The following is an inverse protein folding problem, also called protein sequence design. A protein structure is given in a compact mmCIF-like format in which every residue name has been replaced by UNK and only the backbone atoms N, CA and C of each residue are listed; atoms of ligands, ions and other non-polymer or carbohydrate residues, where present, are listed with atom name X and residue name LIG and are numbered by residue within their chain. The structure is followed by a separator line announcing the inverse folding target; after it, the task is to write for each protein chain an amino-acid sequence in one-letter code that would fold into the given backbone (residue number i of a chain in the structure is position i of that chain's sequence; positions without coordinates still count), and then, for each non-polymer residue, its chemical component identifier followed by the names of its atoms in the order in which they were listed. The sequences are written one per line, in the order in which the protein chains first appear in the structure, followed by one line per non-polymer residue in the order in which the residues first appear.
data_IF_710223739956
#
_entry.id   IF_710223739956
#
_cell.length_a   1.000
_cell.length_b   1.000
_cell.length_c   1.000
_cell.angle_alpha   90.00
_cell.angle_beta   90.00
_cell.angle_gamma   90.00
#
_symmetry.space_group_name_H-M   'P 1'
#
loop_
_entity.id
_entity.type
_entity.pdbx_description
1 polymer ?
#
# COMPACT_ATOMS: atom_id res chain seq x y z
N UNK A 1 4.22 20.03 9.96
CA UNK A 1 5.46 19.68 10.45
C UNK A 1 6.03 20.43 11.58
N UNK A 2 6.46 19.77 12.90
CA UNK A 2 7.15 20.83 13.93
C UNK A 2 7.97 21.56 13.59
N UNK A 3 8.13 22.52 13.74
CA UNK A 3 9.16 23.83 13.51
C UNK A 3 10.17 23.46 14.31
N UNK A 4 9.96 23.19 15.35
CA UNK A 4 11.25 23.39 17.15
C UNK A 4 12.22 21.75 16.86
N UNK A 5 11.24 21.21 16.80
CA UNK A 5 11.68 19.29 16.08
C UNK A 5 12.54 19.46 15.68
N UNK A 6 12.08 19.76 13.81
CA UNK A 6 13.04 19.86 12.72
C UNK A 6 14.35 20.62 13.23
N UNK A 7 14.05 21.91 14.09
CA UNK A 7 15.37 22.72 14.13
C UNK A 7 16.62 22.07 15.01
N UNK A 8 16.04 21.21 15.86
CA UNK A 8 16.81 20.67 16.66
C UNK A 8 17.21 19.18 16.56
N UNK A 9 16.60 18.50 15.49
CA UNK A 9 17.17 17.53 14.40
C UNK A 9 18.06 18.15 13.68
N UNK A 10 18.14 18.95 12.82
CA UNK A 10 18.85 19.68 11.97
C UNK A 10 20.23 20.26 12.58
N UNK A 11 20.07 20.65 13.86
CA UNK A 11 21.32 20.79 14.65
C UNK A 11 22.41 19.91 14.70
N UNK A 12 21.99 18.50 14.93
CA UNK A 12 22.38 17.46 15.44
C UNK A 12 22.68 16.70 14.12
N UNK A 13 22.12 16.75 12.78
CA UNK A 13 22.34 16.07 11.61
C UNK A 13 24.06 15.82 11.61
N UNK A 14 24.31 14.95 11.32
CA UNK A 14 25.49 14.83 10.39
C UNK A 14 25.69 14.14 9.24
N UNK A 15 26.49 13.92 7.77
CA UNK A 15 26.40 12.63 6.73
C UNK A 15 26.96 12.07 7.24
N UNK A 16 28.07 11.54 8.40
CA UNK A 16 28.31 10.63 9.29
C UNK A 16 27.04 9.62 9.55
N UNK A 17 25.84 10.41 10.73
CA UNK A 17 24.94 9.64 10.90
C UNK A 17 23.85 9.18 9.98
N UNK A 18 23.61 9.64 8.92
CA UNK A 18 22.97 9.48 7.66
C UNK A 18 23.56 7.91 6.83
N UNK A 19 25.05 7.86 6.71
CA UNK A 19 25.75 6.91 6.21
C UNK A 19 25.66 5.29 7.51
N UNK A 20 25.92 6.41 9.03
CA UNK A 20 25.72 5.24 9.68
C UNK A 20 23.55 4.08 9.23
N UNK A 21 23.12 5.04 9.47
CA UNK A 21 21.40 5.36 9.20
C UNK A 21 21.09 4.09 7.64
N UNK A 22 22.14 4.43 6.74
CA UNK A 22 21.88 3.40 5.83
C UNK A 22 22.75 2.28 6.06
N UNK A 23 23.36 2.12 6.80
CA UNK A 23 24.62 1.13 7.36
C UNK A 23 23.43 0.06 7.78
N UNK A 24 22.77 0.77 9.07
CA UNK A 24 21.87 0.26 9.75
C UNK A 24 21.03 -0.46 9.66
N UNK A 25 20.05 0.33 8.41
CA UNK A 25 18.65 -0.35 7.28
C UNK A 25 19.05 -1.77 6.82
N UNK A 26 20.36 -1.81 6.25
CA UNK A 26 20.64 -2.78 5.73
C UNK A 26 21.14 -3.76 6.18
N UNK A 27 21.74 -3.66 7.82
CA UNK A 27 21.83 -4.83 8.78
C UNK A 27 20.31 -5.26 8.81
N UNK A 28 19.69 -4.30 9.06
CA UNK A 28 18.13 -4.78 10.18
C UNK A 28 16.89 -5.70 8.92
N UNK A 29 17.52 -4.98 7.54
CA UNK A 29 16.98 -5.59 6.73
C UNK A 29 17.17 -7.24 6.06
N UNK A 30 18.44 -7.45 6.01
CA UNK A 30 19.32 -8.21 6.31
C UNK A 30 19.50 -8.39 4.34
N UNK A 31 19.85 -6.92 3.99
CA UNK A 31 19.66 -7.40 2.47
C UNK A 31 19.92 -5.67 2.15
N UNK A 32 20.43 -4.72 1.14
CA UNK A 32 20.98 -3.92 0.68
C UNK A 32 19.82 -3.11 0.01
N UNK A 33 19.22 -1.95 0.51
CA UNK A 33 18.15 -1.05 0.05
C UNK A 33 18.03 -0.52 -0.84
N UNK A 34 17.50 -1.14 -1.81
CA UNK A 34 18.12 -0.27 -3.10
C UNK A 34 17.35 0.88 -2.99
N UNK A 35 16.36 1.34 -2.87
CA UNK A 35 15.52 2.71 -2.89
C UNK A 35 15.77 3.59 -1.44
N UNK A 36 15.74 4.78 -2.55
CA UNK A 36 16.30 6.05 -1.43
C UNK A 36 15.10 6.21 -0.03
N UNK A 37 16.21 5.74 1.08
CA UNK A 37 15.95 6.64 2.21
C UNK A 37 16.33 7.96 2.69
N UNK A 38 14.86 8.66 3.16
CA UNK A 38 15.29 10.02 3.61
C UNK A 38 16.51 10.15 4.42
N UNK A 39 17.00 11.68 4.28
CA UNK A 39 18.33 11.37 5.22
C UNK A 39 17.47 11.71 6.90
N UNK A 40 16.27 12.73 6.24
CA UNK A 40 15.62 12.61 7.62
C UNK A 40 14.20 12.20 8.22
N UNK A 41 13.98 11.78 9.01
CA UNK A 41 12.50 12.02 9.84
C UNK A 41 11.50 12.81 8.77
N UNK A 42 10.42 12.90 9.30
CA UNK A 42 9.23 13.85 9.25
C UNK A 42 8.51 13.84 10.75
N UNK A 43 8.29 14.81 11.79
CA UNK A 43 7.55 15.54 12.74
C UNK A 43 6.43 15.74 12.15
N UNK A 44 5.58 15.21 12.77
CA UNK A 44 3.98 15.76 12.46
C UNK A 44 3.23 15.98 14.01
N UNK A 45 1.98 16.66 14.52
CA UNK A 45 1.44 17.16 15.17
C UNK A 45 0.54 15.82 15.20
N UNK A 46 0.07 15.48 16.43
CA UNK A 46 -0.43 14.42 16.64
C UNK A 46 -1.76 14.43 16.18
N UNK A 47 -2.86 15.94 16.34
CA UNK A 47 -3.63 15.84 15.96
C UNK A 47 -3.78 15.67 14.41
N UNK A 48 -2.82 16.33 13.28
CA UNK A 48 -2.68 15.59 12.02
C UNK A 48 -2.50 14.22 11.83
N UNK A 49 -1.99 13.56 12.94
CA UNK A 49 -2.01 12.20 12.45
C UNK A 49 -3.45 11.80 13.01
N UNK A 50 -3.84 11.49 14.05
CA UNK A 50 -4.80 11.42 14.33
C UNK A 50 -6.57 11.80 13.23
N UNK A 51 -6.32 12.96 12.37
CA UNK A 51 -7.12 13.77 11.07
C UNK A 51 -6.68 12.43 10.46
N UNK A 52 -5.78 11.95 9.72
CA UNK A 52 -5.61 10.90 8.68
C UNK A 52 -6.06 10.14 9.32
N UNK A 53 -5.56 9.32 10.38
CA UNK A 53 -6.33 7.74 11.08
C UNK A 53 -8.10 7.76 10.43
N UNK A 54 -8.45 9.09 11.34
CA UNK A 54 -10.32 8.91 10.98
C UNK A 54 -9.96 9.54 9.87
N UNK A 55 -10.28 10.02 8.88
CA UNK A 55 -10.05 9.95 7.36
C UNK A 55 -9.94 8.64 6.80
N UNK A 56 -9.04 7.91 6.55
CA UNK A 56 -9.02 6.63 6.38
C UNK A 56 -10.12 5.75 6.82
N UNK A 57 -10.62 5.73 8.10
CA UNK A 57 -11.34 4.85 8.54
C UNK A 57 -13.06 5.42 8.03
N UNK A 58 -13.09 6.39 7.90
CA UNK A 58 -14.06 7.38 7.06
C UNK A 58 -14.39 7.03 5.84
N UNK A 59 -13.26 6.95 4.87
CA UNK A 59 -13.28 6.46 3.78
C UNK A 59 -13.57 5.07 3.53
N UNK A 60 -12.71 4.45 4.08
CA UNK A 60 -13.37 3.06 4.27
C UNK A 60 -14.28 2.68 4.45
N UNK A 61 -15.57 3.00 5.29
CA UNK A 61 -16.70 3.07 5.87
C UNK A 61 -17.49 3.52 5.13
N UNK A 62 -17.25 4.48 4.42
CA UNK A 62 -18.03 5.12 2.75
C UNK A 62 -18.36 4.00 2.01
N UNK A 63 -16.40 3.47 1.56
CA UNK A 63 -16.80 1.91 0.89
C UNK A 63 -17.80 0.86 1.05
N UNK A 64 -17.20 0.31 2.01
CA UNK A 64 -18.32 -1.00 2.76
C UNK A 64 -19.17 -1.21 3.44
N UNK A 65 -19.95 0.10 3.18
CA UNK A 65 -21.06 0.37 3.68
C UNK A 65 -21.87 0.60 2.30
N UNK A 66 -22.03 0.88 1.21
CA UNK A 66 -22.24 1.15 -0.27
C UNK A 66 -21.79 -0.01 -1.03
N UNK A 67 -23.57 -0.39 -0.83
CA UNK A 67 -24.09 -1.87 -1.56
C UNK A 67 -23.78 -2.15 -3.12
N UNK A 68 -23.84 -0.36 -3.87
CA UNK A 68 -23.96 -0.37 -4.97
C UNK A 68 -22.58 -0.06 -5.41
N UNK A 69 -21.33 0.21 -4.42
CA UNK A 69 -19.79 0.22 -5.07
C UNK A 69 -19.56 -1.17 -4.40
N UNK A 70 -19.67 -1.92 -3.66
CA UNK A 70 -19.16 -2.94 -3.80
C UNK A 70 -19.92 -4.20 -4.82
N UNK A 71 -20.98 -3.93 -5.63
CA UNK A 71 -21.62 -4.76 -7.19
C UNK A 71 -20.50 -3.91 -8.31
N UNK A 72 -20.15 -2.82 -8.14
CA UNK A 72 -19.61 -1.82 -9.21
C UNK A 72 -17.87 -2.56 -9.28
N UNK A 73 -17.33 -2.49 -8.28
CA UNK A 73 -16.02 -2.68 -7.72
C UNK A 73 -15.82 -4.32 -7.58
N UNK A 74 -16.37 -5.03 -8.08
CA UNK A 74 -16.73 -6.40 -8.22
C UNK A 74 -17.01 -7.10 -9.76
N UNK A 75 -17.83 -5.88 -9.75
CA UNK A 75 -17.76 -6.24 -11.88
C UNK A 75 -16.57 -5.91 -12.49
N UNK A 76 -15.44 -4.54 -12.00
CA UNK A 76 -14.51 -4.22 -12.45
C UNK A 76 -13.55 -5.13 -12.37
N UNK A 77 -13.41 -5.89 -11.92
CA UNK A 77 -12.19 -7.46 -11.86
C UNK A 77 -12.49 -8.02 -13.06
N UNK A 78 -11.35 -8.06 -13.80
CA UNK A 78 -11.67 -8.99 -14.95
C UNK A 78 -11.66 -10.20 -14.69
N UNK A 79 -12.97 -10.84 -15.20
CA UNK A 79 -13.26 -12.24 -15.25
C UNK A 79 -11.81 -13.44 -15.16
N UNK A 80 -11.08 -13.25 -15.74
CA UNK A 80 -9.96 -14.09 -15.82
C UNK A 80 -9.25 -13.77 -14.87
N UNK A 81 -9.15 -12.84 -14.03
CA UNK A 81 -8.17 -12.56 -13.14
C UNK A 81 -9.22 -12.62 -11.43
N UNK A 82 -10.64 -12.95 -11.71
CA UNK A 82 -11.29 -12.93 -10.56
C UNK A 82 -11.12 -14.62 -9.59
N UNK A 83 -10.29 -13.79 -8.42
CA UNK A 83 -10.17 -15.59 -7.76
C UNK A 83 -11.35 -15.52 -6.47
N UNK A 84 -11.49 -16.85 -6.54
CA UNK A 84 -13.01 -17.61 -5.91
C UNK A 84 -12.13 -17.05 -4.08
N UNK A 85 -13.60 -17.85 -3.24
CA UNK A 85 -13.70 -17.48 -2.00
C UNK A 85 -12.85 -15.68 -1.24
N UNK A 86 -13.45 -15.23 -1.98
CA UNK A 86 -13.06 -13.63 -1.54
C UNK A 86 -13.32 -13.31 0.09
N UNK A 87 -12.77 -12.85 0.59
CA UNK A 87 -12.98 -12.33 2.12
C UNK A 87 -14.07 -11.03 2.15
N UNK A 88 -14.73 -11.22 2.77
CA UNK A 88 -15.89 -9.73 3.47
C UNK A 88 -15.41 -8.61 3.14
N UNK A 89 -13.87 -8.41 3.75
CA UNK A 89 -13.96 -7.22 4.56
C UNK A 89 -11.99 -7.83 3.80
N UNK A 90 -10.89 -5.88 3.41
CA UNK A 90 -9.99 -6.54 3.23
C UNK A 90 -8.99 -6.42 4.88
N UNK A 91 -8.17 -7.46 4.85
CA UNK A 91 -7.30 -7.48 5.39
C UNK A 91 -6.27 -6.23 5.84
N UNK A 92 -5.70 -5.89 4.63
CA UNK A 92 -5.02 -4.52 4.63
C UNK A 92 -5.82 -3.43 3.78
N UNK A 93 -5.50 -2.17 4.11
CA UNK A 93 -5.66 -0.68 3.24
C UNK A 93 -4.84 0.08 3.83
N UNK A 94 -4.35 0.54 3.07
CA UNK A 94 -3.47 2.03 3.22
C UNK A 94 -3.99 3.49 2.34
N UNK A 95 -4.37 4.57 3.14
CA UNK A 95 -4.62 5.25 2.34
C UNK A 95 -3.46 6.12 2.27
N UNK A 96 -3.35 6.94 1.16
CA UNK A 96 -1.90 8.01 0.51
C UNK A 96 -2.85 9.18 0.76
N UNK A 97 -2.11 10.03 2.14
CA UNK A 97 -2.60 11.26 2.02
C UNK A 97 -1.44 12.56 1.04
N UNK A 98 -1.61 13.02 0.42
CA UNK A 98 -0.35 14.61 0.51
C UNK A 98 -1.34 15.80 1.38
N UNK A 99 -0.59 16.22 1.82
CA UNK A 99 -0.56 17.66 2.43
C UNK A 99 -0.57 19.21 1.84
N UNK A 100 -1.85 19.70 1.43
CA UNK A 100 -2.27 20.94 1.21
C UNK A 100 -2.06 21.97 2.36
N UNK A 101 -1.48 23.05 1.99
CA UNK A 101 -1.14 24.46 3.21
C UNK A 101 -2.40 24.88 2.84
N UNK A 102 -3.24 25.45 3.60
CA UNK A 102 -4.48 26.30 4.08
C UNK A 102 -3.61 27.75 4.14
N UNK A 103 -5.08 28.73 3.89
CA UNK A 103 -4.55 30.31 4.13
C UNK A 103 -4.00 30.32 5.29
N UNK A 104 -4.89 29.77 6.56
CA UNK A 104 -4.01 29.87 7.60
C UNK A 104 -2.71 29.05 8.13
N UNK A 105 -2.33 28.70 7.44
CA UNK A 105 -0.48 27.85 7.49
C UNK A 105 -0.84 26.27 7.78
N UNK A 106 -2.12 26.00 8.10
CA UNK A 106 -2.32 24.63 8.94
C UNK A 106 -2.23 23.75 7.22
N UNK A 107 -2.14 22.19 7.97
CA UNK A 107 -1.79 21.38 7.14
C UNK A 107 -3.26 20.73 6.22
N UNK A 108 -3.71 20.47 5.58
CA UNK A 108 -4.43 19.66 5.43
C UNK A 108 -4.38 18.13 4.36
N UNK A 109 -4.85 16.85 5.34
CA UNK A 109 -4.61 16.01 4.49
C UNK A 109 -5.69 15.76 3.24
N UNK A 110 -5.23 15.41 2.11
CA UNK A 110 -6.07 15.48 1.36
C UNK A 110 -5.59 13.97 0.43
N UNK A 111 -6.57 13.23 0.16
CA UNK A 111 -6.59 11.77 -0.61
C UNK A 111 -5.96 11.79 -1.93
N UNK A 112 -4.85 11.01 -1.63
CA UNK A 112 -4.23 10.20 -3.28
C UNK A 112 -4.40 9.49 -3.28
N UNK A 113 -4.54 7.98 -2.85
CA UNK A 113 -5.02 7.03 -3.29
C UNK A 113 -5.64 5.83 -1.84
N UNK A 114 -6.20 5.12 -2.33
CA UNK A 114 -6.70 4.09 -1.37
C UNK A 114 -6.26 2.83 -2.18
N UNK A 115 -5.72 1.92 -1.20
CA UNK A 115 -5.20 0.68 -2.05
C UNK A 115 -5.09 -0.56 -1.03
N UNK A 116 -5.68 -1.88 -1.31
CA UNK A 116 -6.17 -3.00 -0.72
C UNK A 116 -5.65 -3.49 -0.99
N UNK A 117 -4.34 -3.69 -0.55
CA UNK A 117 -3.11 -4.73 -1.29
C UNK A 117 -1.70 -4.45 0.00
N UNK A 118 -1.31 -5.39 0.57
CA UNK A 118 -0.39 -5.26 1.32
C UNK A 118 0.91 -5.04 1.21
N UNK A 119 1.96 -4.22 1.62
CA UNK A 119 3.41 -3.23 1.09
C UNK A 119 3.93 -3.15 2.40
N UNK A 120 4.98 -3.08 2.18
CA UNK A 120 6.15 -2.49 3.55
C UNK A 120 5.90 -2.59 4.97
N UNK A 121 4.73 -3.32 5.43
CA UNK A 121 4.38 -3.63 6.99
C UNK A 121 5.27 -3.71 7.89
N UNK A 122 6.26 -4.54 7.51
CA UNK A 122 6.92 -5.10 8.14
C UNK A 122 8.46 -3.91 7.84
N UNK A 123 9.25 -3.54 6.60
CA UNK A 123 9.92 -2.76 6.79
C UNK A 123 9.33 -1.30 7.03
N UNK A 124 8.89 -0.65 7.28
CA UNK A 124 8.08 0.63 7.83
C UNK A 124 8.49 0.79 9.25
N UNK A 125 8.17 -0.28 9.82
CA UNK A 125 8.35 -0.73 11.46
C UNK A 125 9.68 -0.68 11.94
N UNK A 126 10.62 -1.69 11.29
CA UNK A 126 12.34 -1.40 10.94
C UNK A 126 12.63 0.16 11.32
N UNK A 127 12.36 0.48 9.92
CA UNK A 127 13.04 1.85 9.39
C UNK A 127 12.44 3.16 10.46
N UNK A 128 11.43 3.19 11.13
CA UNK A 128 10.92 3.62 11.81
C UNK A 128 11.50 3.62 12.61
N UNK A 129 12.21 2.51 13.71
CA UNK A 129 13.19 2.37 14.66
C UNK A 129 14.09 2.67 14.84
N UNK A 130 15.11 1.99 13.37
CA UNK A 130 16.16 2.63 12.92
C UNK A 130 16.60 4.55 12.53
N UNK A 131 15.37 4.75 12.44
CA UNK A 131 15.57 6.54 12.79
C UNK A 131 15.48 6.72 13.85
N UNK A 132 14.46 6.45 14.87
CA UNK A 132 14.82 6.58 16.08
C UNK A 132 16.11 6.25 17.41
N UNK A 133 16.88 5.17 17.05
CA UNK A 133 17.97 4.67 17.12
C UNK A 133 19.07 5.85 16.88
N UNK A 134 19.25 5.35 15.57
CA UNK A 134 20.36 6.73 14.99
C UNK A 134 20.60 7.32 14.93
N UNK A 135 19.37 7.98 14.97
CA UNK A 135 19.49 9.60 15.15
C UNK A 135 19.12 9.79 16.64
N UNK A 136 18.71 9.13 17.77
CA UNK A 136 18.78 9.49 19.31
C UNK A 136 17.43 10.34 19.51
N UNK A 137 16.32 9.92 18.73
CA UNK A 137 15.28 10.99 18.22
C UNK A 137 14.28 11.34 19.95
N UNK A 138 14.36 10.04 20.90
CA UNK A 138 13.76 10.41 21.83
C UNK A 138 14.46 11.23 22.73
N UNK A 139 16.04 11.30 22.98
CA UNK A 139 17.04 11.21 23.84
C UNK A 139 17.81 12.71 23.32
N UNK A 140 17.59 12.89 22.15
CA UNK A 140 18.20 14.29 21.54
C UNK A 140 17.62 15.37 20.84
N UNK A 141 16.26 14.92 20.50
CA UNK A 141 15.01 15.56 20.01
C UNK A 141 13.98 15.92 20.66
N UNK A 142 13.42 14.90 21.26
CA UNK A 142 12.07 15.07 22.09
C UNK A 142 11.35 13.54 22.71
N UNK A 143 11.88 13.15 24.10
CA UNK A 143 11.04 12.10 24.79
C UNK A 143 10.12 11.44 24.22
N UNK A 144 8.90 12.37 23.95
CA UNK A 144 7.48 11.91 23.65
C UNK A 144 7.10 11.29 22.22
N UNK A 145 8.20 11.05 21.25
CA UNK A 145 8.28 11.31 20.21
C UNK A 145 7.93 9.65 20.36
N UNK A 146 6.57 9.41 19.38
CA UNK A 146 6.44 7.82 18.75
C UNK A 146 5.95 7.93 17.55
N UNK A 147 6.33 6.57 17.06
CA UNK A 147 6.15 6.34 15.33
C UNK A 147 5.03 5.06 15.37
N UNK A 148 4.42 4.82 15.75
CA UNK A 148 3.08 4.19 16.47
C UNK A 148 1.89 4.70 16.61
N UNK A 149 0.80 4.37 15.56
CA UNK A 149 -0.41 5.16 15.78
C UNK A 149 -1.47 3.72 16.87
N UNK A 150 -2.56 4.61 17.28
CA UNK A 150 -3.59 3.68 18.01
C UNK A 150 -3.05 3.35 19.12
N UNK A 151 -2.22 3.59 19.82
CA UNK A 151 -2.10 3.35 21.33
C UNK A 151 -0.79 2.33 20.75
N UNK A 152 -0.17 1.73 20.09
CA UNK A 152 0.80 0.48 19.73
C UNK A 152 1.57 1.08 20.16
N UNK A 153 3.11 0.27 20.22
CA UNK A 153 4.46 0.15 20.17
C UNK A 153 5.06 -0.73 19.32
N UNK A 154 5.96 -0.62 19.05
CA UNK A 154 6.98 -1.71 18.80
C UNK A 154 6.76 -3.64 18.72
N UNK A 155 6.44 -3.75 20.06
CA UNK A 155 6.08 -4.99 20.28
C UNK A 155 4.36 -5.35 19.92
N UNK A 156 3.53 -4.63 20.31
CA UNK A 156 1.92 -4.77 19.78
C UNK A 156 1.58 -4.77 18.39
N UNK A 157 2.48 -3.88 17.72
CA UNK A 157 2.54 -3.71 16.18
C UNK A 157 2.92 -5.07 15.86
N UNK A 158 4.32 -5.66 15.75
CA UNK A 158 4.57 -7.16 15.63
C UNK A 158 3.47 -8.20 15.81
N UNK A 159 3.01 -8.03 17.43
CA UNK A 159 2.09 -9.18 17.90
C UNK A 159 1.03 -9.09 16.68
N UNK A 160 0.17 -8.21 16.62
CA UNK A 160 -0.68 -7.29 15.16
C UNK A 160 -0.34 -7.81 14.23
N UNK A 161 0.76 -8.02 13.38
CA UNK A 161 0.95 -8.39 12.16
C UNK A 161 1.22 -9.85 12.35
N UNK A 162 2.16 -10.21 13.67
CA UNK A 162 1.92 -11.87 13.56
C UNK A 162 0.08 -12.07 13.26
N UNK A 163 -0.71 -12.03 14.56
CA UNK A 163 -1.69 -12.36 14.21
C UNK A 163 -2.96 -12.45 13.47
N UNK A 164 -2.33 -11.03 12.45
CA UNK A 164 -3.38 -11.07 11.36
C UNK A 164 -3.28 -11.82 10.19
N UNK A 165 -1.56 -11.96 10.23
CA UNK A 165 -0.87 -12.91 8.68
C UNK A 165 -0.62 -14.29 9.20
N UNK A 166 -0.59 -14.35 10.29
CA UNK A 166 -0.41 -16.14 10.67
C UNK A 166 -2.31 -16.57 10.49
N UNK A 167 -3.17 -15.57 11.43
CA UNK A 167 -4.03 -16.44 11.69
C UNK A 167 -4.33 -17.55 12.74
N UNK A 168 -4.03 -17.59 13.09
CA UNK A 168 -3.54 -19.35 14.30
C UNK A 168 -3.07 -20.48 13.14
N UNK A 169 -2.45 -20.02 12.23
CA UNK A 169 -1.81 -21.46 11.00
C UNK A 169 -0.71 -21.32 11.78
N UNK A 170 0.13 -22.60 11.47
CA UNK A 170 1.59 -22.81 11.88
C UNK A 170 2.61 -22.20 10.76
N UNK A 171 3.38 -21.36 11.10
CA UNK A 171 4.57 -20.16 10.01
C UNK A 171 4.73 -21.19 9.24
N UNK A 172 5.01 -22.54 9.55
CA UNK A 172 5.59 -23.17 7.92
C UNK A 172 4.23 -23.59 7.17
N UNK A 173 3.12 -23.81 7.35
CA UNK A 173 2.08 -23.69 6.74
C UNK A 173 1.85 -21.85 6.07
N UNK A 174 2.34 -20.96 6.15
CA UNK A 174 2.14 -19.56 5.92
C UNK A 174 3.48 -19.26 5.07
N UNK A 175 2.71 -18.79 3.73
CA UNK A 175 3.71 -18.60 2.58
C UNK A 175 3.71 -16.95 2.42
N UNK A 176 4.78 -16.09 2.24
CA UNK A 176 4.76 -15.20 1.32
C UNK A 176 5.33 -15.00 0.03
N UNK A 177 3.94 -14.81 -0.57
CA UNK A 177 3.48 -15.31 -1.96
C UNK A 177 3.93 -14.12 -2.94
N UNK A 178 5.17 -14.37 -3.54
CA UNK A 178 5.42 -13.13 -4.83
C UNK A 178 5.90 -13.91 -5.93
N UNK A 179 6.25 -13.52 -7.02
CA UNK A 179 6.58 -13.61 -8.67
C UNK A 179 8.32 -14.13 -8.29
N UNK A 180 8.78 -12.99 -8.03
CA UNK A 180 10.18 -13.23 -8.44
C UNK A 180 11.10 -12.26 -7.01
N UNK A 181 10.80 -13.10 -5.92
CA UNK A 181 10.66 -12.20 -4.53
C UNK A 181 11.64 -11.69 -4.07
N UNK A 182 13.17 -12.33 -4.63
CA UNK A 182 14.76 -12.30 -4.39
C UNK A 182 14.68 -11.22 -5.66
N UNK A 183 14.29 -10.77 -6.25
CA UNK A 183 14.59 -9.36 -7.30
C UNK A 183 13.47 -8.44 -7.04
N UNK A 184 12.74 -8.26 -6.21
CA UNK A 184 11.65 -6.95 -5.74
C UNK A 184 12.22 -6.38 -5.20
N UNK A 185 12.23 -4.75 -5.53
CA UNK A 185 12.51 -3.39 -4.80
C UNK A 185 12.20 -3.93 -3.20
N UNK A 186 11.36 -4.32 -2.90
CA UNK A 186 10.54 -4.23 -1.84
C UNK A 186 10.94 -5.63 -1.04
N UNK A 187 12.30 -6.48 -1.52
CA UNK A 187 13.17 -7.69 -0.90
C UNK A 187 13.16 -7.01 0.87
N UNK A 188 13.56 -6.06 1.15
CA UNK A 188 13.77 -5.62 2.66
C UNK A 188 12.99 -6.14 3.36
N UNK A 189 11.37 -5.37 2.87
CA UNK A 189 9.99 -6.06 3.85
C UNK A 189 9.56 -7.55 3.81
N UNK A 190 10.45 -8.25 2.79
CA UNK A 190 9.96 -9.85 3.48
C UNK A 190 10.85 -10.20 3.99
N UNK A 191 12.70 -9.94 4.12
CA UNK A 191 13.07 -10.80 4.69
C UNK A 191 12.85 -10.43 6.38
N UNK A 192 12.29 -8.80 6.26
CA UNK A 192 11.90 -8.28 8.08
C UNK A 192 10.57 -9.24 8.05
N UNK A 193 9.43 -9.61 7.37
CA UNK A 193 8.47 -10.01 7.29
C UNK A 193 8.78 -11.45 7.74
N UNK A 194 9.67 -12.02 7.37
CA UNK A 194 10.34 -13.81 7.40
C UNK A 194 10.82 -13.63 8.58
N UNK A 195 11.60 -13.00 9.06
CA UNK A 195 12.19 -12.84 10.52
C UNK A 195 11.43 -12.37 11.88
N UNK A 196 10.35 -11.70 11.61
CA UNK A 196 9.22 -11.72 12.63
C UNK A 196 8.76 -12.49 12.40
N UNK A 197 7.99 -13.76 11.65
CA UNK A 197 7.03 -14.45 11.90
C UNK A 197 7.38 -15.66 11.24
N UNK A 198 8.55 -15.81 11.03
CA UNK A 198 9.06 -17.65 11.22
C UNK A 198 8.87 -17.54 9.58
N UNK A 199 8.03 -17.38 8.46
CA UNK A 199 6.88 -17.58 7.47
C UNK A 199 8.19 -17.95 6.00
N UNK A 200 7.53 -18.78 5.10
CA UNK A 200 8.73 -19.08 3.62
C UNK A 200 8.14 -17.57 2.99
N UNK A 201 9.36 -17.48 2.21
CA UNK A 201 9.44 -16.37 1.12
C UNK A 201 9.06 -17.64 -0.45
N UNK A 202 8.39 -17.42 -0.93
CA UNK A 202 8.12 -18.65 -2.25
C UNK A 202 7.49 -17.38 -3.72
N UNK A 203 8.16 -18.16 -4.74
CA UNK A 203 7.99 -17.58 -6.13
C UNK A 203 6.76 -18.37 -5.98
N UNK A 204 5.79 -17.88 -6.88
CA UNK A 204 4.56 -18.43 -7.21
C UNK A 204 4.57 -19.73 -8.31
N UNK A 205 5.71 -20.19 -8.71
CA UNK A 205 6.35 -20.87 -9.80
C UNK A 205 6.38 -22.34 -8.73
N UNK A 206 7.18 -21.82 -7.45
CA UNK A 206 7.24 -23.17 -6.32
C UNK A 206 6.13 -23.52 -6.54
N UNK A 207 4.94 -23.19 -5.91
CA UNK A 207 3.72 -23.84 -5.59
C UNK A 207 3.09 -25.16 -6.63
N UNK A 208 3.15 -26.09 -6.09
CA UNK A 208 2.22 -27.25 -6.68
C UNK A 208 0.92 -27.20 -5.92
N UNK A 209 0.01 -27.16 -7.25
CA UNK A 209 -1.41 -27.68 -6.80
C UNK A 209 -1.08 -29.70 -6.73
N UNK A 210 -2.01 -29.92 -5.75
CA UNK A 210 -2.61 -31.46 -5.69
C UNK A 210 -3.88 -31.54 -4.75
N UNK A 211 -4.59 -31.82 -5.99
CA UNK A 211 -5.87 -31.55 -5.80
C UNK A 211 -6.35 -30.57 -5.62
N UNK A 212 -7.04 -29.91 -4.47
CA UNK A 212 -7.23 -28.76 -3.77
C UNK A 212 -6.08 -27.93 -2.96
N UNK A 213 -5.31 -29.00 -2.69
CA UNK A 213 -4.04 -28.19 -2.05
C UNK A 213 -3.28 -27.69 -2.71
N UNK A 214 -2.29 -26.93 -2.31
CA UNK A 214 -0.99 -26.07 -2.42
C UNK A 214 0.04 -26.49 -1.65
N UNK A 215 1.29 -27.20 -2.29
CA UNK A 215 2.40 -27.54 -1.33
C UNK A 215 3.47 -27.04 -1.62
N UNK A 216 4.27 -26.21 -1.16
CA UNK A 216 5.99 -25.74 -1.06
C UNK A 216 6.73 -27.02 -0.55
N UNK A 217 7.80 -27.52 -1.31
CA UNK A 217 8.91 -27.86 -0.16
C UNK A 217 8.11 -29.20 0.34
N UNK A 218 7.22 -29.76 0.08
CA UNK A 218 6.37 -30.87 0.70
C UNK A 218 5.57 -30.96 2.17
N UNK A 219 5.55 -29.14 2.36
CA UNK A 219 4.86 -28.89 3.44
C UNK A 219 3.35 -28.11 2.74
N UNK A 220 2.10 -28.22 2.71
CA UNK A 220 0.80 -27.89 2.69
C UNK A 220 0.72 -26.51 2.97
N UNK A 221 0.63 -25.51 2.36
CA UNK A 221 -0.02 -23.99 2.64
C UNK A 221 -1.12 -24.17 2.86
N UNK A 222 -1.34 -23.35 4.25
CA UNK A 222 -2.98 -23.31 4.88
C UNK A 222 -3.37 -21.78 4.56
N UNK A 223 -2.33 -21.03 4.57
CA UNK A 223 -2.39 -19.16 4.40
C UNK A 223 -1.79 -18.70 3.15
N UNK A 224 -1.99 -17.72 2.71
CA UNK A 224 -0.74 -17.24 1.84
C UNK A 224 -1.07 -15.52 1.91
N UNK A 225 0.16 -15.23 2.68
CA UNK A 225 0.46 -13.25 2.69
C UNK A 225 0.80 -13.47 1.28
N UNK A 226 0.23 -12.78 0.66
CA UNK A 226 -0.09 -12.45 -0.55
C UNK A 226 0.43 -11.10 -1.58
N UNK A 227 1.46 -11.19 -1.99
CA UNK A 227 2.16 -10.19 -2.60
C UNK A 227 2.23 -10.15 -4.13
N UNK A 228 1.82 -11.57 -4.76
CA UNK A 228 1.53 -10.97 -6.35
C UNK A 228 0.69 -10.18 -6.52
N UNK A 229 1.34 -9.50 -7.65
CA UNK A 229 0.32 -8.55 -8.40
C UNK A 229 0.09 -8.84 -9.64
N UNK A 230 -1.19 -9.50 -10.09
CA UNK A 230 -1.73 -10.49 -11.40
C UNK A 230 -1.31 -9.53 -12.72
N UNK A 231 -1.06 -8.08 -13.04
CA UNK A 231 -0.75 -6.95 -13.91
C UNK A 231 1.03 -7.67 -14.08
N UNK A 232 1.96 -7.51 -13.36
CA UNK A 232 3.00 -8.19 -13.48
C UNK A 232 3.16 -9.73 -13.63
N UNK A 233 2.35 -10.50 -13.04
CA UNK A 233 2.22 -11.96 -13.78
C UNK A 233 2.25 -11.81 -15.14
N UNK A 234 1.09 -10.91 -15.62
CA UNK A 234 0.59 -11.19 -17.28
C UNK A 234 1.85 -9.96 -17.80
N UNK A 235 2.60 -9.47 -17.57
CA UNK A 235 3.54 -8.64 -18.08
C UNK A 235 4.57 -9.58 -18.28
N UNK A 236 4.94 -9.74 -17.34
CA UNK A 236 6.44 -11.45 -17.31
C UNK A 236 5.84 -12.46 -18.05
N UNK A 237 4.46 -12.86 -17.87
CA UNK A 237 4.16 -13.99 -18.77
C UNK A 237 4.99 -15.28 -18.00
N UNK A 238 4.60 -14.94 -16.59
CA UNK A 238 4.94 -16.09 -15.63
C UNK A 238 4.27 -17.10 -15.85
N UNK A 239 4.66 -18.61 -16.07
CA UNK A 239 4.13 -19.65 -15.83
C UNK A 239 4.39 -20.62 -14.44
N UNK A 240 3.37 -20.92 -14.41
CA UNK A 240 3.35 -21.62 -13.02
C UNK A 240 2.10 -22.45 -12.83
N UNK A 241 2.06 -23.80 -11.71
CA UNK A 241 1.39 -25.07 -11.95
C UNK A 241 0.11 -24.34 -11.00
N UNK A 242 0.07 -23.20 -10.71
CA UNK A 242 -0.94 -22.62 -9.73
C UNK A 242 -1.19 -21.40 -10.20
N UNK A 243 -2.49 -21.46 -10.75
CA UNK A 243 -2.92 -19.86 -10.53
C UNK A 243 -3.90 -19.19 -9.71
N UNK A 244 -3.80 -18.11 -9.40
CA UNK A 244 -4.82 -17.16 -8.49
C UNK A 244 -6.09 -17.71 -8.61
N UNK A 245 -6.45 -17.97 -9.97
CA UNK A 245 -7.86 -18.44 -9.92
C UNK A 245 -8.09 -19.56 -9.73
N UNK A 246 -7.16 -20.40 -9.26
CA UNK A 246 -7.91 -21.91 -9.29
C UNK A 246 -7.93 -21.47 -7.82
N UNK A 247 -9.27 -22.81 -7.47
CA UNK A 247 -10.26 -22.94 -6.38
C UNK A 247 -9.27 -24.23 -5.65
N UNK A 248 -8.99 -23.71 -4.56
CA UNK A 248 -7.59 -24.08 -3.14
C UNK A 248 -8.16 -23.90 -2.06
N UNK A 249 -7.85 -24.71 -1.27
CA UNK A 249 -8.05 -25.18 0.01
C UNK A 249 -7.02 -24.11 1.07
N UNK A 250 -6.71 -23.04 0.33
CA UNK A 250 -6.06 -21.88 1.35
C UNK A 250 -6.97 -20.06 1.60
N UNK A 251 -6.23 -19.77 3.33
CA UNK A 251 -6.69 -18.62 2.96
C UNK A 251 -5.89 -17.78 2.72
N UNK A 252 -6.87 -16.33 2.51
CA UNK A 252 -5.47 -14.85 1.91
C UNK A 252 -5.27 -14.21 3.06
N UNK A 253 -4.29 -13.82 3.29
CA UNK A 253 -3.71 -12.71 4.25
C UNK A 253 -3.74 -11.18 3.10
N UNK A 254 -4.60 -10.96 2.91
CA UNK A 254 -4.50 -10.09 1.34
C UNK A 254 -5.27 -10.78 -0.04
N UNK A 255 -6.33 -10.86 0.48
CA UNK A 255 -7.07 -11.36 -0.84
C UNK A 255 -7.04 -10.65 -2.47
N UNK A 256 -6.44 -11.26 -3.30
CA UNK A 256 -5.83 -10.43 -4.90
C UNK A 256 -7.06 -9.67 -5.14
N UNK A 257 -8.09 -10.41 -5.26
CA UNK A 257 -9.47 -9.05 -5.52
C UNK A 257 -9.76 -7.72 -5.04
N UNK A 258 -9.06 -8.22 -3.77
CA UNK A 258 -9.19 -6.56 -2.79
C UNK A 258 -8.22 -5.41 -3.79
N UNK A 259 -6.53 -5.91 -4.50
CA UNK A 259 -6.31 -4.88 -5.08
C UNK A 259 -6.94 -4.19 -6.52
N UNK A 260 -7.81 -4.77 -7.22
CA UNK A 260 -8.86 -4.28 -7.92
C UNK A 260 -10.23 -3.61 -7.24
N UNK A 261 -10.54 -3.69 -6.18
CA UNK A 261 -11.62 -3.40 -5.66
C UNK A 261 -11.33 -2.43 -4.66
N UNK A 262 -10.08 -2.05 -4.11
CA UNK A 262 -9.95 -0.56 -3.49
C UNK A 262 -8.42 -0.43 -4.34
N UNK A 263 -9.08 0.64 -5.35
CA UNK A 263 -8.10 1.02 -6.11
C UNK A 263 -8.41 2.19 -6.46
N UNK A 264 -7.74 3.14 -7.71
CA UNK A 264 -8.63 4.53 -7.95
C UNK A 264 -9.94 4.35 -8.61
N UNK A 265 -10.23 3.29 -9.01
CA UNK A 265 -11.46 3.20 -9.43
C UNK A 265 -12.33 3.74 -8.02
N UNK A 266 -12.17 3.47 -6.82
CA UNK A 266 -13.01 4.25 -5.68
C UNK A 266 -13.07 5.80 -5.61
N UNK A 267 -12.01 6.29 -6.07
CA UNK A 267 -11.99 7.78 -5.94
C UNK A 267 -13.20 8.52 -6.42
N UNK A 268 -14.10 8.43 -7.58
CA UNK A 268 -14.93 9.10 -7.84
C UNK A 268 -16.56 8.76 -6.95
N UNK A 269 -16.38 7.45 -5.95
CA UNK A 269 -17.53 7.09 -4.76
C UNK A 269 -17.21 7.95 -3.88
N UNK A 270 -16.56 8.50 -3.24
CA UNK A 270 -16.55 9.18 -1.97
C UNK A 270 -17.13 10.64 -2.10
N UNK A 271 -17.44 11.02 -0.89
CA UNK A 271 -18.13 12.38 -0.34
C UNK A 271 -17.59 12.37 0.67
N UNK A 272 -16.26 12.94 0.72
CA UNK A 272 -15.53 13.30 1.54
C UNK A 272 -14.43 14.74 1.18
N UNK A 273 -13.98 15.02 2.70
CA UNK A 273 -13.52 16.17 3.11
C UNK A 273 -12.56 16.33 2.42
N UNK A 274 -11.16 15.33 2.43
CA UNK A 274 -10.15 14.85 2.22
C UNK A 274 -10.10 14.48 0.48
N UNK A 275 -11.45 14.38 0.14
CA UNK A 275 -10.61 13.84 -1.57
C UNK A 275 -11.29 15.21 -2.27
N UNK A 276 -9.98 15.27 -3.29
CA UNK A 276 -10.57 16.33 -4.32
C UNK A 276 -11.51 16.01 -4.95
N UNK A 277 -12.08 16.73 -5.84
CA UNK A 277 -13.51 16.51 -6.54
C UNK A 277 -12.81 15.43 -7.73
N UNK A 278 -13.60 13.95 -7.92
CA UNK A 278 -13.14 13.07 -9.02
C UNK A 278 -14.18 12.97 -9.49
N UNK A 279 -14.38 12.81 -11.07
CA UNK A 279 -15.51 11.79 -11.70
C UNK A 279 -14.74 11.47 -12.33
N UNK A 280 -15.63 10.01 -12.97
CA UNK A 280 -15.43 9.41 -14.19
C UNK A 280 -15.13 10.13 -15.53
N UNK A 281 -14.16 10.05 -16.66
CA UNK A 281 -14.32 10.53 -18.08
C UNK A 281 -15.18 10.25 -18.88
N UNK A 282 -16.21 9.01 -18.53
CA UNK A 282 -17.50 8.70 -19.41
C UNK A 282 -18.69 9.88 -18.03
N UNK A 283 -18.60 10.48 -17.28
CA UNK A 283 -19.68 10.69 -16.79
C UNK A 283 -19.74 12.49 -16.86
N UNK A 284 -18.76 12.78 -17.49
CA UNK A 284 -18.58 14.10 -17.48
C UNK A 284 -19.12 14.88 -18.98
N UNK A 285 -19.75 15.43 -18.85
CA UNK A 285 -21.23 16.01 -20.22
C UNK A 285 -19.85 17.28 -20.45
N UNK A 286 -19.37 18.04 -19.32
CA UNK A 286 -18.51 18.76 -20.25
C UNK A 286 -16.94 19.23 -19.52
N UNK A 287 -16.04 19.15 -20.69
CA UNK A 287 -14.53 18.93 -19.44
C UNK A 287 -14.58 20.80 -19.15
N UNK A 288 -13.73 20.96 -17.87
CA UNK A 288 -13.66 22.03 -17.25
C UNK A 288 -12.66 22.67 -18.18
N UNK A 289 -12.42 24.06 -17.95
CA UNK A 289 -11.70 25.23 -18.62
C UNK A 289 -10.65 25.30 -18.10
N UNK A 290 -10.07 24.58 -16.75
CA UNK A 290 -9.24 24.81 -16.19
C UNK A 290 -8.34 23.40 -16.26
N UNK A 291 -8.13 23.08 -17.19
CA UNK A 291 -7.75 21.66 -16.82
C UNK A 291 -6.15 21.69 -16.53
N UNK A 292 -5.59 22.54 -16.50
CA UNK A 292 -4.11 22.76 -15.69
C UNK A 292 -3.91 22.09 -14.12
N UNK A 293 -5.15 22.63 -13.70
CA UNK A 293 -6.00 22.37 -12.18
C UNK A 293 -6.34 20.75 -11.96
N UNK A 294 -6.03 20.00 -12.85
CA UNK A 294 -6.50 18.60 -12.42
C UNK A 294 -5.25 17.73 -13.35
N UNK A 295 -5.71 16.19 -12.62
CA UNK A 295 -4.86 15.08 -12.47
C UNK A 295 -5.94 14.35 -13.36
N UNK A 296 -5.72 13.91 -14.94
CA UNK A 296 -6.30 12.52 -15.49
C UNK A 296 -5.42 11.17 -15.20
N UNK A 297 -6.11 10.54 -15.01
CA UNK A 297 -5.79 9.11 -14.28
C UNK A 297 -6.25 7.59 -14.73
N UNK A 298 -5.33 6.97 -15.59
CA UNK A 298 -6.13 5.77 -16.10
C UNK A 298 -6.61 4.76 -14.33
N UNK A 299 -7.48 3.79 -14.69
CA UNK A 299 -8.29 3.29 -13.46
C UNK A 299 -6.98 1.77 -13.94
N UNK A 300 -6.09 1.40 -14.96
CA UNK A 300 -5.77 0.67 -14.91
C UNK A 300 -4.37 0.42 -15.50
N UNK A 301 -3.64 1.71 -14.74
CA UNK A 301 -2.11 1.89 -15.04
C UNK A 301 -1.40 1.59 -13.90
N UNK A 302 -0.36 1.12 -13.66
CA UNK A 302 0.53 0.72 -12.37
C UNK A 302 1.45 1.71 -12.28
N UNK A 303 2.06 2.23 -10.85
CA UNK A 303 3.41 2.81 -10.86
C UNK A 303 3.58 4.24 -11.84
N UNK A 304 2.52 4.83 -11.80
CA UNK A 304 1.91 6.11 -12.19
C UNK A 304 2.19 6.54 -13.95
N UNK A 305 2.57 5.04 -14.19
CA UNK A 305 2.04 5.41 -16.25
C UNK A 305 0.90 6.15 -16.70
N UNK A 306 0.98 7.16 -17.23
CA UNK A 306 -0.27 7.37 -17.98
C UNK A 306 -0.87 8.31 -17.10
N UNK A 307 -0.46 8.81 -15.89
CA UNK A 307 -1.16 9.78 -14.98
C UNK A 307 -0.35 11.20 -15.67
N UNK A 308 -1.27 12.11 -16.06
CA UNK A 308 -1.22 13.27 -16.42
C UNK A 308 -1.55 14.68 -16.01
N UNK A 309 -0.30 15.65 -15.22
CA UNK A 309 -0.61 16.74 -14.39
C UNK A 309 -1.05 17.83 -15.49
N UNK A 310 -2.33 18.36 -14.56
CA UNK A 310 -2.66 19.50 -16.07
C UNK A 310 -2.53 18.77 -17.66
N UNK A 311 -3.32 18.02 -17.75
CA UNK A 311 -3.48 17.78 -19.31
C UNK A 311 -4.10 19.09 -20.04
N UNK A 312 -3.45 18.40 -21.17
CA UNK A 312 -4.28 19.36 -22.54
C UNK A 312 -5.94 18.88 -22.62
N UNK A 313 -6.71 20.13 -23.15
CA UNK A 313 -7.88 19.68 -23.97
C UNK A 313 -7.90 18.17 -24.84
N UNK A 314 -6.43 18.68 -25.78
CA UNK A 314 -6.37 17.86 -26.91
C UNK A 314 -5.85 16.06 -26.28
N UNK A 315 -5.50 15.83 -25.01
CA UNK A 315 -5.16 15.07 -24.71
C UNK A 315 -6.19 14.18 -23.73
N UNK A 316 -7.27 14.98 -23.42
CA UNK A 316 -8.71 14.28 -22.86
C UNK A 316 -9.51 13.96 -23.87
N UNK A 317 -9.78 14.83 -24.79
CA UNK A 317 -10.83 14.50 -26.06
C UNK A 317 -9.75 13.54 -27.10
N UNK A 318 -8.74 12.93 -27.10
CA UNK A 318 -8.26 12.10 -27.60
C UNK A 318 -8.46 10.66 -26.89
N UNK A 319 -8.68 10.35 -25.70
CA UNK A 319 -8.86 8.94 -25.19
C UNK A 319 -10.43 9.02 -25.75
N UNK A 320 -10.52 7.74 -26.35
CA UNK A 320 -11.85 6.93 -27.32
C UNK A 320 -12.97 7.09 -25.96
N UNK A 321 -14.04 7.25 -26.90
CA UNK A 321 -15.49 7.25 -25.87
C UNK A 321 -15.77 6.08 -24.99
N UNK A 322 -15.58 4.87 -25.79
CA UNK A 322 -15.24 3.40 -25.38
C UNK A 322 -14.53 3.50 -24.16
N UNK A 323 -13.70 4.29 -24.29
CA UNK A 323 -12.54 3.62 -23.15
C UNK A 323 -12.51 4.45 -22.04
N UNK A 324 -13.12 5.65 -22.12
CA UNK A 324 -13.18 7.02 -20.91
C UNK A 324 -13.69 6.52 -19.85
N UNK A 325 -14.74 5.48 -19.67
CA UNK A 325 -14.49 4.81 -18.37
C UNK A 325 -13.74 4.23 -17.30
N UNK A 326 -12.06 4.04 -18.12
CA UNK A 326 -11.61 3.47 -17.71
C UNK A 326 -10.55 4.79 -17.04
N UNK A 327 -10.73 5.91 -16.89
CA UNK A 327 -10.09 7.19 -16.61
C UNK A 327 -11.00 8.02 -16.08
N UNK A 328 -10.43 8.41 -15.11
CA UNK A 328 -11.15 9.57 -13.65
C UNK A 328 -10.29 10.70 -14.19
N UNK A 329 -10.63 11.91 -13.98
CA UNK A 329 -9.83 13.27 -13.63
C UNK A 329 -10.60 13.75 -12.21
N UNK A 330 -9.39 14.36 -11.45
CA UNK A 330 -9.58 14.32 -10.26
C UNK A 330 -8.80 16.17 -9.92
N UNK A 331 -9.64 17.00 -9.02
CA UNK A 331 -8.99 17.93 -8.99
C UNK A 331 -7.71 18.20 -8.48
#
# INVERSE_FOLDING_TARGET
MIPELRKRFNALWKPALYAEFLRRIDETAGTHVSFRCSETPVFLPDALLEKMVRYGRELYGQLAENAEYRRASRAAIPERFRVPNETEHPLFVQADFGFVREADGTLEPKLVEIQGFPSIYGFQAALAEEYARTYRLRESVDPDLTTFLGGLDERTYQELLRRVILNGHAPEEVVLLEIEPYEQKTLPDFLVSRKMLGIKIACITELRKQGGKLIVDGVPVKRIYNRVIVDELVRKNIRSNFRLTDDVDVEWAGHPNWFFRLSKFSLPWFRHVSVPETQFLSDMKELPADLENYVLKPLYSFAGLGVKIGPSREEVEGIPEGERQNFILQR
#
